data_IF_462075114939
#
_entry.id   IF_462075114939
#
_cell.length_a   1.000
_cell.length_b   1.000
_cell.length_c   1.000
_cell.angle_alpha   90.00
_cell.angle_beta   90.00
_cell.angle_gamma   90.00
#
_symmetry.space_group_name_H-M   'P 1'
#
loop_
_entity.id
_entity.type
_entity.pdbx_description
1 polymer ?
#
# COMPACT_ATOMS: atom_id res chain seq x y z
N UNK A 1 12.35 8.01 -8.19
CA UNK A 1 11.31 8.29 -7.25
C UNK A 1 11.53 8.60 -6.21
N UNK A 2 11.54 9.06 -5.64
CA UNK A 2 12.21 9.69 -4.28
C UNK A 2 10.34 9.63 -3.23
N UNK A 3 10.18 8.55 -2.12
CA UNK A 3 9.21 8.62 -1.33
C UNK A 3 9.18 9.78 -0.12
N UNK A 4 8.36 10.71 -0.68
CA UNK A 4 8.46 12.07 0.41
C UNK A 4 8.14 11.70 1.55
N UNK A 5 7.48 10.01 2.16
CA UNK A 5 7.49 9.48 3.30
C UNK A 5 8.77 9.53 3.79
N UNK A 6 10.13 9.15 3.21
CA UNK A 6 11.37 9.24 3.59
C UNK A 6 12.14 10.22 4.53
N UNK A 7 11.54 11.30 3.56
CA UNK A 7 12.31 12.73 4.04
C UNK A 7 11.15 13.80 5.26
N UNK A 8 10.66 13.29 5.66
CA UNK A 8 9.42 14.04 6.57
C UNK A 8 10.12 13.71 7.80
N UNK A 9 10.30 14.75 8.74
CA UNK A 9 10.68 15.34 10.05
C UNK A 9 9.67 13.71 10.99
N UNK A 10 10.40 12.88 11.73
CA UNK A 10 9.53 11.71 12.28
C UNK A 10 9.16 12.29 13.43
N UNK A 11 7.57 12.27 13.72
CA UNK A 11 7.07 12.92 15.49
C UNK A 11 7.09 11.40 16.01
N UNK A 12 7.39 12.03 17.49
CA UNK A 12 7.47 10.29 18.41
C UNK A 12 5.86 10.60 18.29
N UNK A 13 5.15 9.13 19.09
CA UNK A 13 3.81 8.78 18.43
C UNK A 13 3.91 7.19 19.83
N UNK A 14 3.47 7.89 20.99
CA UNK A 14 2.72 6.70 21.69
C UNK A 14 1.85 5.82 21.90
N UNK A 15 2.29 4.82 21.25
CA UNK A 15 1.54 3.41 20.84
C UNK A 15 1.97 2.44 22.17
N UNK A 16 0.81 1.90 22.30
CA UNK A 16 0.46 0.25 23.00
C UNK A 16 0.76 -1.00 22.75
N UNK A 17 1.60 -0.91 22.45
CA UNK A 17 1.66 -3.08 22.14
C UNK A 17 1.81 -4.17 23.80
N UNK A 18 1.88 -4.86 23.03
CA UNK A 18 1.63 -5.88 24.27
C UNK A 18 3.15 -6.08 24.46
N UNK A 19 3.16 -6.53 25.90
CA UNK A 19 4.56 -6.83 26.85
C UNK A 19 5.55 -7.67 26.23
N UNK A 20 5.21 -8.28 26.52
CA UNK A 20 5.72 -9.96 25.46
C UNK A 20 6.10 -9.75 24.95
N UNK A 21 5.34 -9.08 23.50
CA UNK A 21 6.06 -8.80 22.25
C UNK A 21 7.34 -8.33 22.92
N UNK A 22 7.20 -6.88 23.12
CA UNK A 22 8.30 -6.04 23.63
C UNK A 22 9.59 -6.41 24.68
N UNK A 23 9.09 -7.03 25.27
CA UNK A 23 10.32 -8.56 25.81
C UNK A 23 11.11 -9.18 24.73
N UNK A 24 10.47 -9.75 23.73
CA UNK A 24 10.56 -10.42 22.96
C UNK A 24 11.65 -9.49 21.95
N UNK A 25 10.81 -8.14 21.29
CA UNK A 25 11.68 -7.82 20.65
C UNK A 25 13.06 -6.85 21.03
N UNK A 26 13.41 -6.71 22.41
CA UNK A 26 14.36 -6.41 22.94
C UNK A 26 15.09 -7.36 23.01
N UNK A 27 14.94 -8.76 23.34
CA UNK A 27 15.75 -10.03 23.21
C UNK A 27 16.36 -10.23 21.54
N UNK A 28 15.82 -9.70 21.03
CA UNK A 28 16.66 -9.68 19.64
C UNK A 28 16.79 -8.78 19.27
N UNK A 29 16.76 -7.89 19.80
CA UNK A 29 17.66 -6.19 19.89
C UNK A 29 16.52 -5.68 18.25
N UNK A 30 15.18 -6.06 18.07
CA UNK A 30 14.56 -5.47 17.36
C UNK A 30 14.62 -4.01 17.45
N UNK A 31 14.59 -2.93 16.45
CA UNK A 31 13.81 -1.81 16.43
C UNK A 31 12.73 -1.60 16.10
N UNK A 32 12.08 -1.42 17.39
CA UNK A 32 10.70 -1.10 17.58
C UNK A 32 9.76 -0.76 16.66
N UNK A 33 10.36 0.88 17.30
CA UNK A 33 10.19 2.61 16.20
C UNK A 33 10.23 1.97 14.80
N UNK A 34 11.14 1.14 14.08
CA UNK A 34 11.47 1.43 12.75
C UNK A 34 10.83 0.50 12.31
N UNK A 35 10.49 -0.84 12.80
CA UNK A 35 9.67 -2.00 12.81
C UNK A 35 8.23 -1.38 12.52
N UNK A 36 7.31 -1.19 13.50
CA UNK A 36 6.22 0.05 13.52
C UNK A 36 6.03 0.72 12.49
N UNK A 37 6.97 1.95 11.94
CA UNK A 37 6.85 2.19 10.77
C UNK A 37 6.66 1.94 9.79
N UNK A 38 7.65 0.95 9.65
CA UNK A 38 7.24 0.27 8.07
C UNK A 38 5.80 -0.84 8.62
N UNK A 39 5.60 -1.16 9.42
CA UNK A 39 4.47 -2.16 9.60
C UNK A 39 2.91 -0.94 9.46
N UNK A 40 2.91 0.18 9.80
CA UNK A 40 2.03 1.39 9.40
C UNK A 40 2.31 1.87 7.91
N UNK A 41 3.35 1.85 7.56
CA UNK A 41 3.53 2.68 6.14
C UNK A 41 2.77 0.75 5.26
N UNK A 42 2.89 -0.28 5.05
CA UNK A 42 2.61 -1.11 4.30
C UNK A 42 0.64 -0.92 4.74
N UNK A 43 0.22 -0.92 5.90
CA UNK A 43 -1.38 -0.73 6.42
C UNK A 43 -2.25 0.22 5.44
N UNK A 44 -1.36 1.57 5.61
CA UNK A 44 -2.00 2.66 4.76
C UNK A 44 -1.60 2.27 3.25
N UNK A 45 -0.80 1.76 3.06
CA UNK A 45 -0.77 1.47 1.32
C UNK A 45 -1.68 0.66 0.84
N UNK A 46 -1.88 -0.36 1.31
CA UNK A 46 -2.89 -1.49 1.75
C UNK A 46 -4.34 -0.64 1.48
N UNK A 47 -4.43 -0.16 2.62
CA UNK A 47 -6.09 0.72 2.54
C UNK A 47 -6.33 1.93 1.92
N UNK A 48 -4.78 2.64 1.25
CA UNK A 48 -4.89 3.33 0.07
C UNK A 48 -5.46 2.85 -1.19
N UNK A 49 -4.89 1.34 -1.54
CA UNK A 49 -5.28 0.89 -2.52
C UNK A 49 -6.76 -0.13 -2.72
N UNK A 50 -6.98 -0.27 -1.80
CA UNK A 50 -8.48 -0.41 -1.17
C UNK A 50 -9.52 0.83 -1.58
N UNK A 51 -9.12 1.61 -1.36
CA UNK A 51 -10.15 3.00 -1.41
C UNK A 51 -9.92 3.51 -2.72
N UNK A 52 -8.67 3.49 -3.26
CA UNK A 52 -8.97 3.61 -4.54
C UNK A 52 -9.38 2.76 -6.24
N UNK A 53 -9.51 1.10 -5.64
CA UNK A 53 -9.82 0.50 -6.30
C UNK A 53 -11.36 0.78 -6.98
N UNK A 54 -11.87 1.06 -4.92
CA UNK A 54 -13.15 1.29 -4.50
C UNK A 54 -14.08 2.42 -5.57
N UNK A 55 -13.15 3.38 -5.39
CA UNK A 55 -13.19 4.93 -5.98
C UNK A 55 -13.34 4.32 -7.83
N UNK A 56 -12.26 3.63 -8.46
CA UNK A 56 -12.16 3.50 -9.82
C UNK A 56 -13.59 2.39 -10.19
N UNK A 57 -14.17 1.70 -9.62
CA UNK A 57 -14.90 0.63 -9.82
C UNK A 57 -15.35 1.21 -11.10
N UNK A 58 -16.05 2.24 -11.03
CA UNK A 58 -17.06 2.51 -12.43
C UNK A 58 -16.42 2.66 -13.54
N UNK A 59 -15.23 3.52 -13.49
CA UNK A 59 -13.82 3.68 -14.46
C UNK A 59 -13.61 2.16 -15.15
N UNK A 60 -13.62 1.15 -14.57
CA UNK A 60 -13.24 -0.08 -14.34
C UNK A 60 -14.19 -0.83 -15.65
N UNK A 61 -15.47 -0.41 -14.90
CA UNK A 61 -16.46 -1.14 -15.30
C UNK A 61 -17.05 -0.58 -16.69
N UNK A 62 -16.93 0.74 -16.84
CA UNK A 62 -16.83 1.58 -18.01
C UNK A 62 -15.38 1.25 -19.39
N UNK A 63 -14.53 0.77 -18.88
CA UNK A 63 -13.35 0.51 -19.58
C UNK A 63 -13.77 -0.80 -19.79
N UNK A 64 -14.10 -1.95 -18.95
CA UNK A 64 -14.54 -3.41 -19.19
C UNK A 64 -15.43 -3.45 -20.62
N UNK A 65 -16.30 -2.57 -20.13
CA UNK A 65 -17.50 -2.61 -21.04
C UNK A 65 -17.06 -1.89 -22.60
N UNK A 66 -16.25 -0.74 -22.49
CA UNK A 66 -15.63 -0.62 -23.86
C UNK A 66 -14.97 -1.75 -24.38
N UNK A 67 -14.41 -2.56 -23.78
CA UNK A 67 -13.30 -3.35 -24.52
C UNK A 67 -14.29 -4.70 -24.52
N UNK A 68 -15.49 -4.72 -23.74
CA UNK A 68 -16.09 -6.24 -24.45
C UNK A 68 -16.93 -5.44 -25.93
N UNK A 69 -17.28 -4.82 -25.98
CA UNK A 69 -17.80 -3.85 -27.31
C UNK A 69 -17.15 -3.86 -28.38
N UNK A 70 -15.88 -3.39 -28.33
CA UNK A 70 -14.98 -2.83 -29.45
C UNK A 70 -13.77 -3.76 -29.42
N UNK A 71 -13.44 -4.96 -28.51
CA UNK A 71 -12.54 -5.28 -28.42
C UNK A 71 -11.10 -4.39 -27.92
N UNK A 72 -9.87 -5.28 -27.35
CA UNK A 72 -9.11 -4.95 -27.23
C UNK A 72 -8.01 -3.29 -28.17
N UNK A 73 -8.14 -2.24 -27.86
CA UNK A 73 -7.87 -1.06 -28.81
C UNK A 73 -5.98 -1.29 -28.55
N UNK A 74 -5.83 -1.29 -30.02
CA UNK A 74 -4.56 -1.80 -30.65
C UNK A 74 -4.36 -3.37 -30.02
N UNK A 75 -5.31 -3.88 -30.06
CA UNK A 75 -4.93 -5.82 -30.44
C UNK A 75 -4.19 -6.04 -31.48
N UNK A 76 -4.66 -5.61 -32.74
CA UNK A 76 -4.33 -5.84 -33.91
C UNK A 76 -2.57 -5.18 -34.45
N UNK A 77 -1.71 -4.85 -33.19
CA UNK A 77 -0.82 -4.33 -33.46
C UNK A 77 0.53 -5.32 -32.32
N UNK A 78 -0.38 -6.09 -31.50
CA UNK A 78 0.53 -7.05 -30.58
C UNK A 78 0.97 -8.42 -31.36
N UNK A 79 2.42 -8.57 -31.35
CA UNK A 79 2.84 -9.38 -32.07
C UNK A 79 2.94 -10.45 -31.14
N UNK A 80 3.23 -11.45 -30.91
CA UNK A 80 3.33 -13.13 -30.34
C UNK A 80 4.42 -13.27 -30.73
#
# INVERSE_FOLDING_TARGET
MTNPRAQAPKKATNVSLAETLLAEAKALRINVSQAAEAGVARAVAEKRAELWVAQNQKAFECWNAYVEKNGLPLGKYRSF
#
